data_IF_625831494970
#
_entry.id   IF_625831494970
#
_cell.length_a   1.000
_cell.length_b   1.000
_cell.length_c   1.000
_cell.angle_alpha   90.00
_cell.angle_beta   90.00
_cell.angle_gamma   90.00
#
_symmetry.space_group_name_H-M   'P 1'
#
loop_
_entity.id
_entity.type
_entity.pdbx_description
1 polymer ?
#
# COMPACT_ATOMS: atom_id res chain seq x y z
N UNK A 1 -20.08 17.90 -14.71
CA UNK A 1 -18.86 17.90 -13.38
C UNK A 1 -19.95 17.20 -12.27
N UNK A 2 -18.91 16.06 -11.71
CA UNK A 2 -19.46 15.07 -10.73
C UNK A 2 -19.46 15.87 -9.17
N UNK A 3 -20.88 16.36 -8.90
CA UNK A 3 -20.98 17.00 -7.28
C UNK A 3 -19.79 16.02 -6.68
N UNK A 4 -20.01 16.90 -4.95
CA UNK A 4 -19.12 16.13 -4.26
C UNK A 4 -19.82 15.45 -3.68
N UNK A 5 -21.10 14.74 -3.76
CA UNK A 5 -21.78 13.44 -3.19
C UNK A 5 -20.99 12.16 -4.25
N UNK A 6 -21.34 12.49 -5.76
CA UNK A 6 -21.01 11.81 -6.65
C UNK A 6 -19.76 11.77 -6.83
N UNK A 7 -18.67 12.29 -6.60
CA UNK A 7 -17.41 11.77 -6.18
C UNK A 7 -16.96 10.85 -5.24
N UNK A 8 -18.10 11.20 -4.17
CA UNK A 8 -18.39 9.96 -2.72
C UNK A 8 -18.30 9.09 -2.69
N UNK A 9 -19.58 8.82 -3.26
CA UNK A 9 -20.60 7.76 -4.23
C UNK A 9 -19.35 6.50 -4.88
N UNK A 10 -18.68 7.50 -6.05
CA UNK A 10 -17.79 6.61 -6.83
C UNK A 10 -16.73 5.74 -5.83
N UNK A 11 -15.72 6.74 -4.83
CA UNK A 11 -15.08 6.06 -4.27
C UNK A 11 -15.36 4.73 -3.69
N UNK A 12 -16.52 4.90 -2.66
CA UNK A 12 -16.97 3.57 -2.14
C UNK A 12 -17.92 2.87 -2.70
N UNK A 13 -17.87 2.98 -4.22
CA UNK A 13 -18.10 1.84 -5.13
C UNK A 13 -16.87 0.88 -5.57
N UNK A 14 -15.78 1.88 -5.69
CA UNK A 14 -13.87 1.60 -5.62
C UNK A 14 -13.91 0.58 -4.64
N UNK A 15 -13.93 1.43 -2.95
CA UNK A 15 -13.67 0.73 -2.26
C UNK A 15 -14.37 -0.85 -2.03
N UNK A 16 -15.84 -0.64 -2.38
CA UNK A 16 -16.58 -2.54 -2.43
C UNK A 16 -16.00 -3.22 -3.73
N UNK A 17 -15.93 -2.62 -4.64
CA UNK A 17 -14.96 -3.84 -5.63
C UNK A 17 -13.38 -4.19 -5.61
N UNK A 18 -12.91 -3.18 -4.97
CA UNK A 18 -11.78 -3.69 -4.13
C UNK A 18 -11.76 -4.69 -3.17
N UNK A 19 -12.53 -4.47 -2.15
CA UNK A 19 -13.06 -5.71 -1.29
C UNK A 19 -13.63 -6.91 -1.83
N UNK A 20 -14.69 -6.83 -3.23
CA UNK A 20 -15.05 -7.87 -3.50
C UNK A 20 -14.13 -8.85 -4.43
N UNK A 21 -12.67 -7.69 -5.19
CA UNK A 21 -11.85 -8.63 -6.07
C UNK A 21 -10.84 -8.60 -4.59
N UNK A 22 -10.73 -8.43 -3.50
CA UNK A 22 -9.88 -8.83 -2.59
C UNK A 22 -10.82 -10.34 -1.72
N UNK A 23 -11.73 -10.46 -1.67
CA UNK A 23 -12.54 -11.75 -1.09
C UNK A 23 -12.03 -12.98 -2.16
N UNK A 24 -12.73 -12.43 -3.31
CA UNK A 24 -12.12 -13.29 -4.29
C UNK A 24 -10.94 -14.01 -4.57
N UNK A 25 -9.92 -13.30 -4.70
CA UNK A 25 -8.47 -13.27 -4.27
C UNK A 25 -8.13 -14.34 -2.73
N UNK A 26 -8.82 -13.97 -1.60
CA UNK A 26 -8.74 -14.43 -0.50
C UNK A 26 -9.21 -16.08 -0.74
N UNK A 27 -10.54 -16.46 -1.32
CA UNK A 27 -10.69 -17.31 -1.18
C UNK A 27 -9.91 -18.55 -2.36
N UNK A 28 -9.43 -18.13 -3.47
CA UNK A 28 -8.78 -18.44 -4.23
C UNK A 28 -7.52 -19.30 -4.06
N UNK A 29 -7.00 -18.24 -3.14
CA UNK A 29 -5.91 -18.36 -2.42
C UNK A 29 -6.22 -19.39 -0.88
N UNK A 30 -5.74 -20.58 -1.08
CA UNK A 30 -5.83 -21.67 0.33
C UNK A 30 -5.05 -20.45 1.44
N UNK A 31 -5.76 -20.46 2.57
CA UNK A 31 -4.31 -19.77 3.27
C UNK A 31 -3.88 -20.58 4.71
N UNK A 32 -4.72 -21.95 4.80
CA UNK A 32 -4.65 -22.49 5.37
C UNK A 32 -3.84 -23.72 5.96
N UNK A 33 -2.49 -23.43 5.00
CA UNK A 33 -1.85 -24.58 4.51
C UNK A 33 -0.51 -24.14 5.61
N UNK A 34 -0.30 -23.08 6.35
CA UNK A 34 0.76 -22.83 6.94
C UNK A 34 1.22 -23.24 8.24
N UNK A 35 2.11 -23.58 8.75
CA UNK A 35 1.92 -22.91 10.29
C UNK A 35 2.22 -22.51 11.05
N UNK A 36 0.84 -22.36 12.22
CA UNK A 36 0.99 -20.79 12.75
C UNK A 36 2.48 -20.31 12.99
N UNK A 37 3.14 -19.35 12.82
CA UNK A 37 4.36 -19.08 12.98
C UNK A 37 4.21 -17.94 14.64
N UNK A 38 4.53 -18.36 15.30
CA UNK A 38 4.81 -18.05 17.07
C UNK A 38 5.39 -16.21 16.38
N UNK A 39 4.57 -15.66 17.05
CA UNK A 39 4.94 -13.87 17.38
C UNK A 39 5.78 -14.00 18.69
N UNK A 40 6.61 -13.57 18.20
CA UNK A 40 8.12 -13.13 19.53
C UNK A 40 7.62 -11.96 20.38
N UNK A 41 6.76 -12.25 21.97
CA UNK A 41 6.64 -11.14 23.05
C UNK A 41 7.31 -9.29 22.76
N UNK A 42 8.27 -9.84 22.31
CA UNK A 42 8.96 -8.42 21.94
C UNK A 42 8.66 -7.80 20.66
N UNK A 43 8.35 -8.70 19.79
CA UNK A 43 7.67 -7.94 18.51
C UNK A 43 6.10 -7.81 18.74
N UNK A 44 5.61 -8.26 18.83
CA UNK A 44 4.15 -7.95 19.50
C UNK A 44 3.91 -6.75 20.58
N UNK A 45 4.90 -6.37 21.07
CA UNK A 45 4.66 -4.90 21.54
C UNK A 45 5.16 -4.19 21.15
N UNK A 46 6.08 -4.26 20.48
CA UNK A 46 7.24 -3.06 19.27
C UNK A 46 5.52 -2.72 18.16
N UNK A 47 4.74 -4.00 18.17
CA UNK A 47 3.40 -4.18 17.13
C UNK A 47 2.39 -3.34 17.90
N UNK A 48 2.58 -3.38 19.21
CA UNK A 48 0.97 -2.30 20.02
C UNK A 48 1.78 -1.28 20.06
N UNK A 49 2.75 -0.59 20.48
CA UNK A 49 3.36 0.71 20.57
C UNK A 49 2.97 1.39 18.89
N UNK A 50 3.17 0.44 17.73
CA UNK A 50 3.18 1.67 16.48
C UNK A 50 1.84 1.32 16.22
N UNK A 51 1.24 0.30 16.52
CA UNK A 51 -0.53 0.17 16.32
C UNK A 51 -0.87 1.95 17.04
N UNK A 52 -0.71 1.42 18.36
CA UNK A 52 -0.85 3.00 19.18
C UNK A 52 -0.59 4.18 18.18
N UNK A 53 0.50 4.91 18.06
CA UNK A 53 0.85 5.82 17.13
C UNK A 53 0.30 6.04 16.06
N UNK A 54 0.18 5.24 15.12
CA UNK A 54 -0.82 4.94 13.78
C UNK A 54 -1.84 5.70 14.19
N UNK A 55 -2.96 4.91 15.02
CA UNK A 55 -4.14 4.75 15.49
C UNK A 55 -4.48 6.24 16.42
N UNK A 56 -3.58 6.98 17.04
CA UNK A 56 -3.47 8.32 17.22
C UNK A 56 -3.15 9.41 16.07
N UNK A 57 -2.50 9.10 15.19
CA UNK A 57 -2.18 10.08 13.66
C UNK A 57 -3.83 9.87 13.24
N UNK A 58 -4.33 8.80 13.02
CA UNK A 58 -5.50 8.47 12.18
C UNK A 58 -6.77 9.39 12.23
N UNK A 59 -7.02 8.81 14.18
CA UNK A 59 -7.52 10.24 14.87
C UNK A 59 -7.19 11.85 15.03
N UNK A 60 -6.23 12.16 15.50
CA UNK A 60 -5.78 13.35 15.03
C UNK A 60 -6.37 14.00 13.64
N UNK A 61 -5.95 13.20 12.68
CA UNK A 61 -6.43 13.90 10.77
C UNK A 61 -8.07 13.84 10.91
N UNK A 62 -8.77 12.86 11.86
CA UNK A 62 -10.06 12.91 10.96
C UNK A 62 -10.81 14.06 12.54
N UNK A 63 -10.61 13.95 13.52
CA UNK A 63 -11.12 14.71 14.50
C UNK A 63 -10.66 16.72 13.87
N UNK A 64 -9.42 16.39 13.46
CA UNK A 64 -8.44 17.53 12.64
C UNK A 64 -9.36 18.02 11.54
N UNK A 65 -10.00 17.31 10.72
CA UNK A 65 -10.76 17.55 9.94
C UNK A 65 -12.42 17.61 10.08
N UNK A 66 -12.74 17.53 11.28
CA UNK A 66 -14.21 17.97 11.60
C UNK A 66 -14.36 19.31 12.56
N UNK A 67 -12.64 19.92 13.10
CA UNK A 67 -12.89 20.86 13.92
C UNK A 67 -12.20 21.87 13.44
N UNK A 68 -11.80 23.08 14.34
CA UNK A 68 -10.74 24.30 14.06
C UNK A 68 -9.63 23.92 14.67
N UNK A 69 -9.26 22.47 14.98
CA UNK A 69 -8.05 22.07 15.59
C UNK A 69 -6.96 22.26 15.01
N UNK A 70 -6.60 23.19 13.44
CA UNK A 70 -5.86 23.07 12.43
C UNK A 70 -4.38 23.91 13.30
N UNK A 71 -4.86 24.72 14.17
CA UNK A 71 -3.75 25.79 15.07
C UNK A 71 -2.29 25.07 15.51
N UNK A 72 -2.59 23.90 15.76
CA UNK A 72 -1.32 22.68 17.05
C UNK A 72 -0.24 22.36 15.66
N UNK A 73 0.95 22.09 15.67
CA UNK A 73 2.32 21.33 14.87
C UNK A 73 1.80 20.17 15.08
N UNK A 74 1.43 19.30 13.35
CA UNK A 74 1.40 18.00 13.14
C UNK A 74 -0.13 17.85 12.82
N UNK A 75 -0.82 18.32 13.65
CA UNK A 75 -2.22 18.44 13.04
C UNK A 75 -2.86 19.01 12.10
N UNK A 76 -2.24 19.65 11.33
CA UNK A 76 -2.56 20.25 9.57
C UNK A 76 -1.88 18.63 8.96
N UNK A 77 -0.76 18.08 8.70
CA UNK A 77 -0.12 17.19 8.53
C UNK A 77 -1.09 16.06 8.86
N UNK A 78 -1.94 15.50 9.87
CA UNK A 78 -2.70 14.71 10.04
C UNK A 78 -4.02 14.49 9.34
N UNK A 79 -4.44 16.02 9.21
CA UNK A 79 -5.49 16.24 9.25
C UNK A 79 -5.34 15.99 6.99
N UNK A 80 -4.58 16.99 6.66
CA UNK A 80 -4.13 16.47 5.18
C UNK A 80 -4.29 14.98 4.70
N UNK A 81 -3.34 14.38 5.42
CA UNK A 81 -3.11 13.24 4.88
C UNK A 81 -4.63 11.94 4.80
N UNK A 82 -5.07 12.46 6.08
CA UNK A 82 -6.20 11.80 6.30
C UNK A 82 -7.98 12.46 5.43
N UNK A 83 -7.34 13.40 5.06
CA UNK A 83 -8.56 14.37 3.90
C UNK A 83 -8.52 13.91 2.65
N UNK A 84 -6.89 13.27 2.41
CA UNK A 84 -6.59 13.46 1.00
C UNK A 84 -6.26 11.56 0.68
N UNK A 85 -6.43 10.56 1.91
CA UNK A 85 -6.36 9.18 1.56
C UNK A 85 -8.37 9.03 1.35
N UNK A 86 -9.10 9.95 2.37
CA UNK A 86 -10.34 9.17 2.44
C UNK A 86 -10.89 10.38 1.46
N UNK A 87 -10.95 11.36 0.83
CA UNK A 87 -11.12 12.22 -0.21
C UNK A 87 -10.07 13.07 -0.94
N UNK A 88 -9.48 11.58 -1.65
CA UNK A 88 -8.24 12.10 -2.65
C UNK A 88 -8.69 13.21 -3.82
N UNK A 89 -9.59 13.67 -3.75
CA UNK A 89 -9.97 14.72 -4.94
C UNK A 89 -9.98 16.03 -4.60
N UNK A 90 -9.78 16.17 -2.89
CA UNK A 90 -9.59 17.40 -2.33
C UNK A 90 -8.20 16.95 -1.70
N UNK A 91 -7.31 16.78 -1.90
CA UNK A 91 -5.57 16.26 -1.78
C UNK A 91 -5.04 17.95 -1.79
N UNK A 92 -5.34 18.57 -2.44
CA UNK A 92 -4.56 19.92 -3.35
C UNK A 92 -5.30 21.22 -2.06
N UNK A 93 -6.62 20.88 -1.84
CA UNK A 93 -6.80 21.68 -0.70
C UNK A 93 -6.37 21.71 0.57
N UNK A 94 -6.29 20.27 1.25
CA UNK A 94 -5.59 19.80 2.43
C UNK A 94 -4.53 20.09 2.18
N UNK A 95 -3.42 20.25 1.26
CA UNK A 95 -1.94 20.77 1.79
C UNK A 95 -1.97 22.06 1.52
N UNK A 96 -2.73 22.77 1.50
CA UNK A 96 -2.40 24.32 1.51
C UNK A 96 -1.82 24.98 2.42
N UNK A 97 -0.83 25.77 3.13
CA UNK A 97 -0.65 26.20 4.35
C UNK A 97 -0.03 25.54 5.48
N UNK A 98 0.84 24.23 4.92
CA UNK A 98 1.70 23.09 5.32
C UNK A 98 2.54 23.97 6.07
N UNK A 99 3.23 24.41 7.13
CA UNK A 99 3.85 24.49 7.75
C UNK A 99 5.69 23.49 7.39
N UNK A 100 6.96 24.12 7.30
CA UNK A 100 8.24 22.95 7.33
C UNK A 100 7.72 21.67 8.29
N UNK A 101 7.46 22.16 9.66
CA UNK A 101 7.26 20.84 10.60
C UNK A 101 6.33 19.76 9.81
N UNK A 102 4.98 20.23 9.20
CA UNK A 102 3.99 19.82 8.81
C UNK A 102 4.25 18.92 7.87
N UNK A 103 4.81 19.63 6.76
CA UNK A 103 5.69 18.72 5.67
C UNK A 103 6.63 17.45 5.85
N UNK A 104 7.32 17.78 7.05
CA UNK A 104 8.33 17.03 7.06
C UNK A 104 7.49 15.72 8.14
N UNK A 105 6.88 16.03 8.82
CA UNK A 105 5.71 15.04 9.75
C UNK A 105 4.97 14.14 8.53
N UNK A 106 4.69 14.74 7.23
CA UNK A 106 4.23 14.03 6.63
C UNK A 106 4.68 12.91 5.67
N UNK A 107 5.88 13.32 5.95
CA UNK A 107 6.91 11.95 5.27
C UNK A 107 7.68 11.36 6.23
N UNK A 108 8.08 11.67 7.67
CA UNK A 108 8.96 11.08 8.39
C UNK A 108 7.44 10.46 9.03
N UNK A 109 5.89 10.49 9.42
CA UNK A 109 5.33 9.33 10.20
C UNK A 109 4.83 8.59 9.26
N UNK A 110 4.53 8.65 8.25
CA UNK A 110 3.70 7.63 7.18
C UNK A 110 5.40 6.37 7.02
N UNK A 111 6.45 7.18 6.67
CA UNK A 111 8.19 6.30 6.38
C UNK A 111 8.39 5.45 7.39
N UNK A 112 8.10 6.29 8.32
CA UNK A 112 8.89 5.32 9.41
C UNK A 112 7.74 4.36 10.12
N UNK A 113 6.70 4.82 9.97
CA UNK A 113 5.39 3.52 10.02
C UNK A 113 5.72 2.39 9.07
N UNK A 114 5.50 2.73 7.82
CA UNK A 114 5.90 1.90 7.07
C UNK A 114 7.29 1.11 7.31
N UNK A 115 8.38 1.47 7.58
CA UNK A 115 9.61 0.55 7.69
C UNK A 115 9.55 -0.11 8.80
N UNK A 116 9.07 0.23 10.12
CA UNK A 116 9.20 -0.03 11.39
C UNK A 116 7.91 -1.49 11.19
N UNK A 117 7.03 -0.86 10.23
CA UNK A 117 5.73 -2.36 10.18
C UNK A 117 6.29 -3.70 9.59
N UNK A 118 7.57 -3.30 8.86
CA UNK A 118 8.05 -4.23 8.20
C UNK A 118 9.56 -4.48 8.40
N UNK A 119 10.16 -4.28 9.15
CA UNK A 119 10.76 -4.64 10.58
C UNK A 119 10.13 -5.52 11.44
N UNK A 120 8.92 -5.25 11.86
CA UNK A 120 8.32 -6.03 12.58
C UNK A 120 7.85 -7.21 12.23
N UNK A 121 7.29 -7.10 10.86
CA UNK A 121 7.03 -8.35 10.15
C UNK A 121 7.91 -9.56 9.34
N UNK A 122 9.08 -8.81 9.80
CA UNK A 122 10.18 -9.51 9.56
C UNK A 122 11.12 -10.15 10.31
N UNK A 123 11.60 -11.55 10.52
CA UNK A 123 12.25 -12.14 11.36
C UNK A 123 13.79 -11.78 10.86
N UNK A 124 14.73 -11.84 11.74
CA UNK A 124 16.00 -10.96 11.25
C UNK A 124 16.92 -11.92 10.26
N UNK A 125 17.02 -12.75 9.48
CA UNK A 125 17.23 -13.49 8.50
C UNK A 125 16.03 -13.18 7.24
N UNK A 126 15.27 -11.98 7.55
CA UNK A 126 14.69 -11.85 5.83
C UNK A 126 14.24 -10.52 5.57
N UNK A 127 15.05 -9.70 6.25
CA UNK A 127 15.87 -8.09 5.94
C UNK A 127 15.67 -7.55 4.01
N UNK A 128 16.34 -8.96 3.39
CA UNK A 128 16.06 -8.88 1.76
C UNK A 128 14.69 -8.51 1.43
N UNK A 129 14.04 -9.38 1.67
CA UNK A 129 12.29 -9.08 1.52
C UNK A 129 11.80 -7.62 1.80
N UNK A 130 12.21 -7.05 3.68
CA UNK A 130 11.88 -5.78 3.56
C UNK A 130 12.70 -4.99 2.49
N UNK A 131 14.42 -4.82 2.33
CA UNK A 131 14.55 -3.78 1.80
C UNK A 131 14.12 -4.02 -0.18
N UNK A 132 13.74 -5.22 -0.55
CA UNK A 132 13.13 -4.79 -1.88
C UNK A 132 11.73 -4.41 -1.64
N UNK A 133 11.22 -4.56 -0.54
CA UNK A 133 9.79 -4.01 -0.53
C UNK A 133 9.55 -2.19 -0.07
N UNK A 134 10.52 -1.88 -0.02
CA UNK A 134 10.96 -0.52 0.71
C UNK A 134 11.37 -0.08 -0.39
N UNK A 135 12.52 -0.31 -1.42
CA UNK A 135 13.17 -0.06 -2.80
C UNK A 135 12.06 0.10 -3.49
N UNK A 136 10.98 -0.49 -3.65
CA UNK A 136 9.56 -0.59 -4.65
C UNK A 136 8.73 0.58 -3.96
N UNK A 137 9.06 1.18 -3.06
CA UNK A 137 8.39 2.29 -2.41
C UNK A 137 9.22 3.22 -2.90
N UNK A 138 10.06 3.46 -2.75
CA UNK A 138 11.17 4.37 -3.14
C UNK A 138 11.37 4.45 -4.69
N UNK A 139 11.50 3.46 -5.30
CA UNK A 139 11.20 3.33 -6.80
C UNK A 139 10.43 4.24 -7.44
N UNK A 140 8.44 4.19 -6.87
CA UNK A 140 7.05 4.40 -7.04
C UNK A 140 7.85 6.01 -6.94
N UNK A 141 8.04 6.38 -5.70
CA UNK A 141 8.00 7.92 -4.97
C UNK A 141 8.66 8.50 -6.17
N UNK A 142 10.04 8.07 -6.44
CA UNK A 142 10.88 8.69 -7.42
C UNK A 142 10.24 9.13 -8.54
N UNK A 143 9.24 7.97 -9.16
CA UNK A 143 8.89 7.87 -10.50
C UNK A 143 7.88 9.06 -10.88
N UNK A 144 7.32 9.37 -9.56
CA UNK A 144 6.09 10.01 -9.17
C UNK A 144 6.67 11.26 -9.27
N UNK A 145 7.64 11.39 -8.63
CA UNK A 145 8.69 12.89 -8.31
C UNK A 145 9.00 13.36 -9.81
N UNK A 146 9.19 12.44 -10.61
CA UNK A 146 10.34 12.77 -11.62
C UNK A 146 9.02 13.31 -12.93
N UNK A 147 7.57 12.85 -12.86
CA UNK A 147 6.79 12.79 -13.35
C UNK A 147 6.10 14.34 -12.83
N UNK A 148 6.12 14.27 -12.09
CA UNK A 148 5.30 15.52 -11.54
C UNK A 148 6.15 16.74 -11.69
N UNK A 149 7.40 16.76 -12.31
CA UNK A 149 8.54 18.12 -12.10
C UNK A 149 8.93 18.95 -11.31
N UNK A 150 7.85 20.29 -11.95
CA UNK A 150 7.79 21.32 -11.10
C UNK A 150 7.44 21.91 -10.59
N UNK A 151 6.04 20.54 -10.38
CA UNK A 151 4.46 21.21 -9.58
C UNK A 151 4.78 20.31 -8.13
N UNK A 152 3.97 20.50 -7.45
CA UNK A 152 3.81 20.33 -5.98
C UNK A 152 3.52 19.12 -5.22
N UNK A 153 4.25 18.63 -5.02
CA UNK A 153 4.34 17.01 -4.47
C UNK A 153 3.54 16.65 -3.26
N UNK A 154 3.21 18.07 -2.76
CA UNK A 154 2.43 17.76 -1.48
C UNK A 154 0.99 16.85 -1.07
N UNK A 155 0.44 17.14 -2.54
CA UNK A 155 -0.96 16.60 -2.46
C UNK A 155 -1.17 15.18 -2.68
N UNK A 156 0.08 14.09 -3.17
CA UNK A 156 0.57 13.14 -3.49
C UNK A 156 0.93 12.17 -2.33
N UNK A 157 1.74 13.19 -1.70
CA UNK A 157 2.55 12.50 -0.57
C UNK A 157 1.41 12.65 0.44
N UNK A 158 0.72 13.36 0.83
CA UNK A 158 -0.60 13.40 1.97
C UNK A 158 -1.05 12.56 1.22
N UNK A 159 -1.70 12.26 0.33
CA UNK A 159 -2.79 11.04 -0.22
C UNK A 159 -2.14 9.44 0.14
N UNK A 160 -0.88 9.45 -0.37
CA UNK A 160 -0.34 7.79 -0.23
C UNK A 160 0.45 7.78 1.06
N UNK A 161 0.55 8.56 1.84
CA UNK A 161 0.79 8.96 3.24
C UNK A 161 -0.37 8.12 4.07
N UNK A 162 -1.32 8.31 3.83
CA UNK A 162 -2.45 8.62 4.39
C UNK A 162 -3.47 7.01 4.37
N UNK A 163 -3.17 7.27 3.38
CA UNK A 163 -3.47 5.15 2.82
C UNK A 163 -2.04 4.63 3.00
N UNK A 164 -1.19 4.71 3.55
CA UNK A 164 -0.22 3.98 3.93
C UNK A 164 -0.44 3.81 5.64
N UNK A 165 -0.63 4.90 5.97
CA UNK A 165 -0.99 5.01 7.44
C UNK A 165 -2.10 3.81 7.79
N UNK A 166 -3.73 4.08 7.19
CA UNK A 166 -3.92 3.08 7.20
C UNK A 166 -3.45 1.58 6.96
N UNK A 167 -3.32 1.11 6.09
CA UNK A 167 -2.76 -0.07 5.47
C UNK A 167 -1.48 -0.52 6.46
N UNK A 168 -0.74 -0.01 7.47
CA UNK A 168 -0.09 -0.43 8.59
C UNK A 168 -0.63 -0.83 9.66
N UNK A 169 -1.68 0.17 10.03
CA UNK A 169 -2.76 -0.03 11.05
C UNK A 169 -3.30 -1.26 11.20
N UNK A 170 -3.84 -1.57 9.92
CA UNK A 170 -4.91 -3.30 10.02
C UNK A 170 -3.46 -4.27 10.13
N UNK A 171 -2.51 -3.87 9.21
CA UNK A 171 -1.62 -5.03 9.28
C UNK A 171 -0.70 -5.14 10.59
N UNK A 172 -0.39 -4.27 11.68
CA UNK A 172 -0.01 -4.09 13.05
C UNK A 172 -1.13 -4.51 13.73
N UNK A 173 -2.74 -4.30 13.53
CA UNK A 173 -3.56 -4.87 14.51
C UNK A 173 -3.62 -6.27 14.61
N UNK A 174 -3.32 -7.28 13.46
CA UNK A 174 -2.87 -8.28 13.48
C UNK A 174 -1.68 -8.72 14.42
N UNK A 175 -0.65 -8.21 13.98
CA UNK A 175 0.67 -8.54 14.78
C UNK A 175 0.40 -8.14 16.20
N UNK A 176 -0.10 -7.22 16.66
CA UNK A 176 -0.13 -6.98 18.49
C UNK A 176 -1.14 -7.32 19.06
N UNK A 177 -2.06 -8.40 18.51
CA UNK A 177 -3.33 -9.29 19.38
C UNK A 177 -2.24 -10.74 18.83
N UNK A 178 -1.54 -11.02 18.76
CA UNK A 178 -0.99 -12.35 18.02
C UNK A 178 -0.55 -13.10 19.35
N UNK A 179 -0.69 -12.87 20.10
CA UNK A 179 -0.36 -13.24 21.81
C UNK A 179 -1.90 -14.30 21.92
N UNK A 180 -1.64 -15.72 22.99
CA UNK A 180 -2.03 -16.50 23.45
C UNK A 180 -3.19 -16.41 23.15
N UNK A 181 -3.61 -15.50 24.15
CA UNK A 181 -5.51 -15.22 24.01
C UNK A 181 -5.60 -14.21 23.25
N UNK A 182 -5.00 -14.02 22.19
CA UNK A 182 -5.68 -13.07 21.16
C UNK A 182 -6.20 -12.93 20.03
N UNK A 183 -6.02 -12.38 18.63
CA UNK A 183 -7.00 -12.50 17.80
C UNK A 183 -6.23 -13.97 16.57
N UNK A 184 -4.96 -14.09 16.77
CA UNK A 184 -4.04 -14.79 15.86
C UNK A 184 -4.51 -15.70 15.80
N UNK A 185 -4.76 -17.01 16.98
CA UNK A 185 -5.53 -18.23 16.70
C UNK A 185 -6.97 -18.34 15.68
N UNK A 186 -7.20 -17.27 16.38
CA UNK A 186 -8.79 -17.46 15.73
C UNK A 186 -8.82 -16.94 13.98
N UNK A 187 -7.92 -16.07 13.72
CA UNK A 187 -7.26 -15.90 12.16
C UNK A 187 -7.12 -17.08 11.41
N UNK A 188 -6.20 -17.92 12.23
CA UNK A 188 -5.79 -19.47 11.52
C UNK A 188 -6.49 -20.54 11.57
N UNK A 189 -8.05 -20.52 12.73
CA UNK A 189 -8.87 -21.24 12.86
C UNK A 189 -10.12 -20.88 12.02
N UNK A 190 -10.36 -19.89 11.90
CA UNK A 190 -11.85 -19.56 11.21
C UNK A 190 -11.32 -18.79 9.84
N UNK A 191 -11.96 -19.57 8.72
CA UNK A 191 -11.55 -19.43 7.29
C UNK A 191 -11.95 -17.91 7.17
N UNK A 192 -13.43 -17.21 7.38
CA UNK A 192 -13.97 -16.14 7.30
C UNK A 192 -13.19 -15.17 7.80
N UNK A 193 -12.41 -14.89 9.04
CA UNK A 193 -12.06 -14.08 9.54
C UNK A 193 -10.90 -13.62 8.36
N UNK A 194 -9.95 -14.45 8.20
CA UNK A 194 -8.88 -14.34 7.42
C UNK A 194 -9.35 -13.87 5.78
N UNK A 195 -9.96 -14.59 5.43
CA UNK A 195 -10.37 -13.93 4.18
C UNK A 195 -11.04 -12.56 4.52
N UNK A 196 -11.55 -12.17 5.34
CA UNK A 196 -11.77 -10.68 5.59
C UNK A 196 -10.45 -10.13 5.94
N UNK A 197 -9.73 -10.31 6.86
CA UNK A 197 -8.38 -9.62 7.20
C UNK A 197 -7.31 -9.81 5.73
N UNK A 198 -7.52 -10.68 4.73
CA UNK A 198 -6.86 -10.10 3.07
C UNK A 198 -7.22 -9.06 2.77
N UNK A 199 -8.74 -9.40 2.63
CA UNK A 199 -9.83 -8.61 1.36
C UNK A 199 -9.49 -6.93 1.81
N UNK A 200 -9.63 -6.58 3.19
CA UNK A 200 -9.32 -5.69 3.41
C UNK A 200 -7.54 -4.87 3.15
N UNK A 201 -6.53 -5.99 3.36
CA UNK A 201 -5.36 -5.64 3.50
C UNK A 201 -5.12 -5.75 1.56
N UNK A 202 -5.74 -6.55 1.00
CA UNK A 202 -5.21 -6.29 -0.57
C UNK A 202 -6.16 -4.76 -0.78
N UNK A 203 -7.22 -4.74 -0.19
CA UNK A 203 -8.09 -3.29 -0.92
C UNK A 203 -7.60 -1.80 -0.14
N UNK A 204 -6.51 -2.07 0.77
CA UNK A 204 -5.54 -0.90 1.20
C UNK A 204 -4.39 -0.65 0.36
N UNK A 205 -4.00 -2.11 0.08
CA UNK A 205 -3.18 -1.82 -1.25
C UNK A 205 -3.37 -1.45 -2.25
N UNK A 206 -4.23 -1.57 -3.04
CA UNK A 206 -4.96 -0.98 -4.46
C UNK A 206 -5.43 0.30 -4.53
N UNK A 207 -5.93 0.64 -2.65
CA UNK A 207 -6.25 2.32 -2.66
C UNK A 207 -5.56 2.80 -2.66
N UNK A 208 -4.01 2.52 -2.01
CA UNK A 208 -2.88 3.56 -2.39
C UNK A 208 -2.91 4.04 -3.69
N UNK A 209 -2.95 2.96 -4.73
CA UNK A 209 -2.75 3.47 -6.20
C UNK A 209 -4.03 4.22 -6.63
N UNK A 210 -5.00 4.30 -6.02
CA UNK A 210 -6.24 4.82 -6.40
C UNK A 210 -6.05 6.47 -5.94
N UNK A 211 -5.53 6.42 -4.82
CA UNK A 211 -5.72 7.79 -4.21
C UNK A 211 -4.66 8.90 -4.71
N UNK A 212 -3.20 7.75 -4.99
CA UNK A 212 -2.32 8.31 -6.20
C UNK A 212 -2.93 9.33 -7.48
N UNK A 213 -3.49 7.68 -7.91
CA UNK A 213 -4.00 8.50 -9.27
C UNK A 213 -5.08 9.59 -9.24
N UNK A 214 -5.77 9.66 -8.36
CA UNK A 214 -6.62 10.89 -8.24
C UNK A 214 -6.09 12.18 -7.38
N UNK A 215 -5.33 11.79 -6.85
CA UNK A 215 -4.44 12.89 -6.75
C UNK A 215 -3.57 13.51 -7.83
N UNK A 216 -3.17 12.95 -8.60
CA UNK A 216 -2.15 13.40 -9.53
C UNK A 216 -2.99 13.55 -11.15
N UNK A 217 -4.08 13.39 -10.66
CA UNK A 217 -5.50 13.82 -12.19
C UNK A 217 -5.64 14.70 -11.87
N UNK A 218 -5.76 16.40 -10.93
CA UNK A 218 -5.27 17.36 -11.34
C UNK A 218 -4.28 18.19 -11.63
N UNK A 219 -3.26 17.58 -11.37
CA UNK A 219 -2.22 17.99 -11.83
C UNK A 219 -1.29 17.78 -13.20
N UNK A 220 -1.40 15.91 -13.34
CA UNK A 220 -0.79 15.80 -14.79
C UNK A 220 -2.09 15.84 -15.70
N UNK A 221 -3.47 15.76 -15.26
CA UNK A 221 -4.51 15.15 -16.02
C UNK A 221 -5.10 13.76 -15.96
N UNK A 222 -6.42 13.16 -16.74
CA UNK A 222 -6.75 11.72 -16.44
C UNK A 222 -6.10 11.08 -16.75
N UNK A 223 -5.42 10.71 -17.60
CA UNK A 223 -4.70 9.94 -18.82
C UNK A 223 -3.70 9.75 -17.93
N UNK A 224 -2.80 10.53 -17.62
CA UNK A 224 -1.23 10.56 -17.22
C UNK A 224 -1.17 10.50 -15.74
N UNK A 225 -2.52 10.35 -14.75
CA UNK A 225 -2.66 10.12 -13.27
C UNK A 225 -3.03 8.69 -13.52
N UNK A 226 -4.08 7.96 -14.27
CA UNK A 226 -3.52 6.53 -14.87
C UNK A 226 -2.80 6.29 -14.90
N UNK A 227 -2.01 6.49 -16.03
CA UNK A 227 -0.88 5.96 -16.08
C UNK A 227 0.06 5.66 -14.94
N UNK A 228 0.17 6.69 -13.81
CA UNK A 228 1.15 6.29 -12.99
C UNK A 228 0.60 5.45 -11.68
N UNK A 229 -0.74 5.62 -11.84
CA UNK A 229 -1.40 4.39 -10.43
C UNK A 229 -1.48 2.92 -11.31
N UNK A 230 -1.02 2.63 -12.39
CA UNK A 230 -0.72 1.78 -13.39
C UNK A 230 0.16 1.07 -13.04
N UNK A 231 1.30 1.72 -13.34
CA UNK A 231 3.09 1.74 -13.43
C UNK A 231 2.98 1.35 -12.14
N UNK A 232 2.75 2.14 -11.47
CA UNK A 232 2.86 1.65 -9.84
C UNK A 232 2.94 0.60 -9.31
N UNK A 233 1.17 0.33 -9.54
CA UNK A 233 0.52 -0.84 -9.75
C UNK A 233 1.48 -2.46 -10.14
N UNK A 234 1.96 -2.20 -11.69
CA UNK A 234 3.03 -2.93 -12.70
C UNK A 234 4.20 -3.17 -12.01
N UNK A 235 4.75 -1.99 -11.24
CA UNK A 235 5.81 -2.05 -10.03
C UNK A 235 5.48 -3.21 -8.89
N UNK A 236 4.51 -2.78 -8.39
CA UNK A 236 4.04 -3.54 -6.88
C UNK A 236 4.40 -5.10 -7.58
N UNK A 237 3.64 -5.74 -8.70
CA UNK A 237 3.67 -6.88 -9.01
C UNK A 237 4.65 -7.66 -9.77
N UNK A 238 5.75 -6.78 -10.42
CA UNK A 238 6.73 -6.99 -10.46
C UNK A 238 7.63 -7.47 -9.49
N UNK A 239 7.53 -6.52 -8.46
CA UNK A 239 8.75 -6.59 -7.35
C UNK A 239 8.97 -8.17 -6.24
N UNK A 240 7.97 -9.11 -6.34
CA UNK A 240 7.77 -10.57 -6.13
C UNK A 240 9.04 -11.33 -7.48
N UNK A 241 8.95 -10.94 -8.88
CA UNK A 241 9.44 -11.68 -9.65
C UNK A 241 10.71 -11.73 -9.70
N UNK A 242 10.82 -10.02 -9.49
CA UNK A 242 12.45 -9.50 -9.01
C UNK A 242 13.60 -10.09 -7.96
N UNK A 243 12.46 -10.24 -6.75
CA UNK A 243 13.23 -10.61 -5.81
C UNK A 243 13.47 -12.26 -6.23
N UNK A 244 12.90 -12.70 -6.81
CA UNK A 244 12.84 -14.37 -7.10
C UNK A 244 14.23 -13.75 -8.29
N UNK A 245 14.27 -13.47 -9.22
CA UNK A 245 15.87 -12.90 -10.04
C UNK A 245 17.30 -12.83 -8.95
N UNK A 246 16.60 -12.20 -8.42
CA UNK A 246 17.82 -11.62 -7.07
C UNK A 246 18.42 -12.31 -6.11
N UNK A 247 17.40 -13.02 -5.66
CA UNK A 247 17.67 -13.65 -4.31
C UNK A 247 17.55 -15.48 -4.62
N UNK A 248 17.10 -16.17 -6.00
CA UNK A 248 16.73 -17.35 -6.03
C UNK A 248 15.64 -17.42 -5.70
N UNK A 249 14.59 -18.30 -6.32
CA UNK A 249 13.50 -18.85 -5.63
C UNK A 249 13.28 -19.21 -4.50
N UNK A 250 14.06 -20.22 -3.91
CA UNK A 250 14.15 -21.07 -2.80
C UNK A 250 14.47 -19.79 -1.48
N UNK A 251 15.07 -19.27 -1.78
CA UNK A 251 15.70 -17.84 -0.49
C UNK A 251 14.46 -17.18 -0.46
N UNK A 252 13.72 -16.51 -1.82
CA UNK A 252 12.93 -16.03 -1.82
C UNK A 252 11.78 -16.00 -1.29
N UNK A 253 11.60 -17.68 -1.16
CA UNK A 253 10.09 -18.32 -0.63
C UNK A 253 10.25 -18.47 0.59
N UNK A 254 12.03 -19.23 1.51
CA UNK A 254 11.59 -19.37 2.64
C UNK A 254 11.94 -17.79 3.16
N UNK A 255 12.28 -16.50 2.75
CA UNK A 255 12.61 -15.03 3.26
C UNK A 255 10.24 -14.79 3.33
N UNK A 256 9.70 -15.40 2.25
CA UNK A 256 8.51 -14.73 2.87
C UNK A 256 7.57 -15.81 3.41
N UNK A 257 8.28 -17.01 3.79
CA UNK A 257 7.53 -17.50 4.67
C UNK A 257 7.96 -17.62 5.83
N UNK A 258 8.72 -16.63 6.36
CA UNK A 258 9.28 -16.73 7.36
C UNK A 258 8.78 -15.09 7.75
N UNK A 259 8.18 -14.39 7.57
CA UNK A 259 7.82 -12.99 7.62
C UNK A 259 6.21 -13.59 8.41
N UNK A 260 6.33 -12.70 9.56
CA UNK A 260 4.53 -11.93 10.56
C UNK A 260 3.90 -11.64 9.55
N UNK A 261 2.95 -12.31 8.90
CA UNK A 261 1.96 -11.70 8.35
C UNK A 261 0.96 -13.15 7.66
N UNK A 262 -0.14 -12.57 7.53
CA UNK A 262 -1.40 -13.59 6.78
C UNK A 262 -1.29 -13.57 5.40
N UNK A 263 -0.37 -12.61 4.72
CA UNK A 263 -0.26 -12.80 3.07
C UNK A 263 0.02 -14.34 3.14
N UNK A 264 -0.63 -14.47 1.68
CA UNK A 264 -0.07 -16.12 1.64
C UNK A 264 0.49 -16.19 0.06
N UNK A 265 2.46 -16.45 0.60
CA UNK A 265 3.05 -16.35 0.01
C UNK A 265 3.66 -18.03 -0.51
N UNK A 266 3.12 -18.60 -0.01
CA UNK A 266 3.90 -20.50 -0.17
C UNK A 266 3.14 -20.52 -1.27
N UNK A 267 3.82 -20.40 -2.27
CA UNK A 267 3.35 -20.53 -3.61
C UNK A 267 3.45 -21.95 -4.16
N UNK A 268 4.58 -22.93 -3.60
CA UNK A 268 4.63 -24.04 -3.44
C UNK A 268 3.60 -25.23 -3.75
N UNK A 269 2.30 -24.71 -2.59
CA UNK A 269 1.07 -24.90 -2.33
C UNK A 269 -0.35 -24.93 -3.59
N UNK A 270 -0.25 -23.16 -3.55
CA UNK A 270 -0.94 -22.73 -4.92
C UNK A 270 -0.97 -23.35 -6.16
N UNK A 271 -0.34 -24.47 -7.12
CA UNK A 271 -1.16 -25.66 -7.92
C UNK A 271 -0.76 -26.46 -7.63
N UNK A 272 -1.01 -27.26 -6.37
CA UNK A 272 -1.38 -28.30 -6.22
C UNK A 272 0.30 -29.31 -5.73
N UNK A 273 1.43 -28.69 -6.28
CA UNK A 273 2.35 -29.13 -5.85
C UNK A 273 2.72 -30.02 -4.44
N UNK A 274 2.75 -30.86 -4.03
CA UNK A 274 2.92 -31.63 -2.84
C UNK A 274 4.23 -31.86 -2.87
N UNK A 275 4.93 -31.74 -4.33
CA UNK A 275 6.71 -32.27 -3.97
C UNK A 275 7.54 -31.02 -4.36
N UNK A 276 7.46 -30.17 -3.61
CA UNK A 276 8.52 -28.64 -3.79
C UNK A 276 8.77 -27.86 -4.63
N UNK A 277 7.99 -28.29 -6.00
CA UNK A 277 8.04 -27.36 -7.10
C UNK A 277 7.34 -26.01 -6.98
N UNK A 278 8.42 -25.16 -7.19
CA UNK A 278 8.17 -23.56 -7.56
C UNK A 278 7.50 -23.93 -8.63
N UNK A 279 5.97 -22.67 -8.22
CA UNK A 279 4.76 -22.70 -9.04
C UNK A 279 5.38 -21.19 -10.20
N UNK A 280 6.33 -21.63 -10.91
CA UNK A 280 6.62 -20.64 -11.94
C UNK A 280 5.58 -20.52 -13.25
N UNK A 281 4.63 -20.99 -13.37
CA UNK A 281 3.47 -20.61 -14.02
C UNK A 281 2.66 -19.58 -13.47
N UNK A 282 2.51 -19.20 -12.05
CA UNK A 282 1.92 -18.59 -11.44
C UNK A 282 2.84 -17.37 -11.15
N UNK A 283 3.75 -17.18 -10.93
CA UNK A 283 5.58 -16.11 -10.66
C UNK A 283 5.15 -15.41 -12.19
N UNK A 284 5.79 -15.94 -13.41
CA UNK A 284 5.46 -16.17 -14.61
C UNK A 284 4.65 -15.05 -15.23
N UNK A 285 3.34 -15.42 -14.76
CA UNK A 285 1.80 -14.91 -15.26
C UNK A 285 1.87 -13.11 -14.79
N UNK A 286 2.07 -13.79 -12.91
CA UNK A 286 2.01 -12.19 -12.40
C UNK A 286 3.13 -11.24 -12.75
N UNK A 287 4.33 -11.56 -13.18
CA UNK A 287 5.26 -10.87 -13.64
C UNK A 287 4.82 -10.35 -15.03
N UNK A 288 4.31 -10.84 -16.46
CA UNK A 288 4.35 -10.66 -17.27
C UNK A 288 2.61 -9.44 -16.97
N UNK A 289 1.57 -9.73 -16.28
CA UNK A 289 1.22 -8.82 -16.08
C UNK A 289 1.42 -7.59 -15.40
N UNK A 290 2.18 -7.57 -14.67
CA UNK A 290 2.99 -6.78 -14.09
C UNK A 290 3.69 -5.92 -14.75
N UNK A 291 4.53 -6.66 -15.66
CA UNK A 291 4.95 -5.99 -16.99
C UNK A 291 4.50 -4.93 -18.15
N UNK A 292 3.15 -5.98 -18.22
CA UNK A 292 2.42 -5.15 -19.10
C UNK A 292 1.57 -4.21 -18.60
N UNK A 293 1.72 -3.53 -17.57
CA UNK A 293 0.65 -2.98 -16.80
C UNK A 293 1.39 -1.65 -16.63
N UNK A 294 2.70 -2.08 -16.14
CA UNK A 294 3.90 -0.82 -16.38
C UNK A 294 4.17 -0.34 -17.58
N UNK A 295 4.64 -1.12 -18.75
CA UNK A 295 4.85 -0.70 -19.87
C UNK A 295 3.13 0.15 -20.54
N UNK A 296 2.46 -0.49 -20.33
CA UNK A 296 0.98 0.47 -20.77
C UNK A 296 1.05 1.41 -19.71
N UNK A 297 1.66 1.97 -18.09
CA UNK A 297 1.12 3.18 -17.06
C UNK A 297 2.10 3.95 -17.71
N UNK A 298 3.64 3.43 -17.78
CA UNK A 298 4.05 4.70 -18.78
C UNK A 298 4.18 4.83 -19.67
N UNK A 299 3.18 4.60 -20.63
CA UNK A 299 2.88 5.08 -22.18
C UNK A 299 1.72 5.96 -21.71
N UNK A 300 1.17 6.07 -21.15
CA UNK A 300 0.11 6.47 -20.53
C UNK A 300 0.52 7.66 -19.63
N UNK A 301 1.93 7.83 -18.87
CA UNK A 301 2.20 8.91 -17.99
C UNK A 301 3.23 9.46 -18.64
N UNK A 302 3.66 9.38 -19.80
CA UNK A 302 4.52 9.81 -20.85
C UNK A 302 3.70 11.34 -21.50
N UNK A 303 3.98 12.64 -21.57
CA UNK A 303 3.68 13.56 -21.91
C UNK A 303 3.69 13.46 -23.93
N UNK A 304 2.31 12.98 -24.35
CA UNK A 304 2.24 13.45 -25.55
C UNK A 304 3.12 14.62 -26.84
N UNK A 305 4.34 14.75 -27.22
CA UNK A 305 5.17 15.46 -28.00
C UNK A 305 4.17 15.68 -28.96
N UNK A 306 3.17 17.19 -28.79
CA UNK A 306 2.72 17.95 -29.51
C UNK A 306 3.92 18.38 -31.02
N UNK A 307 4.11 17.58 -32.11
CA UNK A 307 4.50 18.59 -32.86
C UNK A 307 4.17 19.43 -33.21
N UNK A 308 4.90 20.73 -32.81
CA UNK A 308 4.69 22.08 -33.59
C UNK A 308 5.10 21.98 -34.75
N UNK A 309 4.13 21.63 -35.87
CA UNK A 309 4.56 21.41 -37.11
C UNK A 309 4.87 23.37 -37.20
N UNK A 310 5.93 23.84 -37.16
CA UNK A 310 6.74 25.71 -37.28
C UNK A 310 6.07 25.65 -38.78
N UNK A 311 4.97 26.18 -39.21
CA UNK A 311 4.83 26.92 -40.29
C UNK A 311 5.86 28.28 -40.56
N UNK A 312 6.56 27.54 -41.67
CA UNK A 312 7.28 28.70 -42.31
C UNK A 312 6.46 29.07 -43.62
#
# INVERSE_FOLDING_TARGET
MATTAGRGILALSIVAILLAIGTVLAVLVDPFTREQMTVDPAAEWVARVLLVLGVVWLLIGAIAARTRLVRRPGAAAARASWIASTRPWRSRESSLGLLPLDRLLMILVPGALLVMTRVVQTPRDGLWGMLIAVAGWLVFAAAVRLLLGRRSPWPIIAAVGGALVLRCVVALLAVSLSGPEGIWPTIWAQPWVRVLYLAVAFALVAWVFVVAGWSLSAQLGRRRAAGVALAGMGVGYALPAATIAVMGARDALRTWNEQIGVLPWDLARFTGARDGAFPLEIMTTTAVIGGVALIVGVLLALPRRVYVRSAR
#
